data_IF_716207925674
#
_entry.id   IF_716207925674
#
_cell.length_a   1.000
_cell.length_b   1.000
_cell.length_c   1.000
_cell.angle_alpha   90.00
_cell.angle_beta   90.00
_cell.angle_gamma   90.00
#
_symmetry.space_group_name_H-M   'P 1'
#
loop_
_entity.id
_entity.type
_entity.pdbx_description
1 polymer ?
#
# COMPACT_ATOMS: atom_id res chain seq x y z
N UNK A 1 2.20 -13.61 -5.23
CA UNK A 1 2.58 -14.66 -5.55
C UNK A 1 4.12 -13.98 -4.76
N UNK A 2 4.73 -14.32 -4.03
CA UNK A 2 5.89 -14.08 -3.28
C UNK A 2 7.34 -14.52 -3.91
N UNK A 3 8.20 -13.90 -4.45
CA UNK A 3 9.65 -14.10 -4.95
C UNK A 3 10.13 -15.35 -4.72
N UNK A 4 10.45 -16.00 -3.06
CA UNK A 4 10.80 -16.98 -2.56
C UNK A 4 9.76 -18.43 -3.37
N UNK A 5 8.56 -18.16 -3.47
CA UNK A 5 7.42 -18.85 -3.95
C UNK A 5 7.76 -19.62 -5.58
N UNK A 6 8.51 -18.62 -6.32
CA UNK A 6 8.79 -18.83 -8.10
C UNK A 6 9.93 -19.65 -7.86
N UNK A 7 11.05 -19.09 -6.82
CA UNK A 7 12.04 -20.22 -7.06
C UNK A 7 12.29 -20.98 -6.86
N UNK A 8 11.28 -21.37 -5.91
CA UNK A 8 10.55 -23.24 -5.48
C UNK A 8 10.15 -24.02 -6.28
N UNK A 9 9.72 -23.21 -7.60
CA UNK A 9 8.90 -24.01 -8.27
C UNK A 9 9.73 -24.73 -9.12
N UNK A 10 9.00 -26.29 -9.57
CA UNK A 10 9.46 -27.35 -10.08
C UNK A 10 8.90 -27.62 -11.26
N UNK A 11 9.24 -27.91 -12.05
CA UNK A 11 8.24 -28.02 -13.36
C UNK A 11 8.79 -29.94 -13.61
N UNK A 12 7.59 -30.64 -14.00
CA UNK A 12 7.95 -31.98 -14.14
C UNK A 12 8.41 -32.38 -16.02
N UNK A 13 8.52 -32.81 -16.63
CA UNK A 13 9.17 -33.02 -17.56
C UNK A 13 7.94 -33.96 -18.69
N UNK A 14 7.54 -33.16 -19.87
CA UNK A 14 6.95 -33.84 -20.52
C UNK A 14 6.86 -35.21 -21.27
N UNK A 15 5.16 -35.35 -20.89
CA UNK A 15 4.75 -37.02 -21.56
C UNK A 15 5.93 -38.17 -22.68
N UNK A 16 5.78 -38.32 -22.25
CA UNK A 16 6.65 -39.34 -24.04
C UNK A 16 5.47 -38.75 -25.11
N UNK A 17 6.29 -39.10 -26.16
CA UNK A 17 5.60 -38.25 -27.64
C UNK A 17 5.19 -36.91 -27.75
N UNK A 18 5.51 -36.20 -26.59
CA UNK A 18 5.32 -34.75 -26.76
C UNK A 18 7.15 -33.63 -26.20
N UNK A 19 6.44 -32.80 -26.81
CA UNK A 19 7.71 -31.62 -26.85
C UNK A 19 7.34 -30.55 -25.62
N UNK A 20 8.10 -30.59 -24.92
CA UNK A 20 8.10 -29.42 -23.49
C UNK A 20 8.90 -28.37 -23.54
N UNK A 21 8.79 -27.24 -22.78
CA UNK A 21 9.70 -26.25 -23.41
C UNK A 21 10.91 -26.63 -22.53
N UNK A 22 11.82 -25.59 -23.11
CA UNK A 22 13.56 -25.89 -22.58
C UNK A 22 13.48 -25.42 -21.47
N UNK A 23 14.57 -26.11 -20.61
CA UNK A 23 14.20 -25.85 -19.07
C UNK A 23 15.45 -24.69 -18.71
N UNK A 24 16.11 -24.37 -19.75
CA UNK A 24 16.93 -23.36 -19.58
C UNK A 24 16.41 -21.93 -20.07
N UNK A 25 15.65 -21.58 -21.18
CA UNK A 25 14.44 -20.95 -20.93
C UNK A 25 13.49 -20.53 -20.28
N UNK A 26 13.45 -21.46 -19.26
CA UNK A 26 12.15 -21.63 -18.03
C UNK A 26 13.39 -21.15 -16.77
N UNK A 27 14.16 -21.59 -16.77
CA UNK A 27 14.72 -21.24 -15.59
C UNK A 27 15.21 -19.79 -15.62
N UNK A 28 15.75 -19.47 -16.99
CA UNK A 28 16.12 -17.72 -17.30
C UNK A 28 14.57 -16.82 -17.50
N UNK A 29 13.35 -17.23 -17.77
CA UNK A 29 12.19 -16.63 -17.27
C UNK A 29 11.55 -16.58 -15.86
N UNK A 30 12.36 -17.71 -15.16
CA UNK A 30 11.86 -17.28 -13.52
C UNK A 30 12.59 -16.28 -12.79
N UNK A 31 13.82 -16.72 -13.46
CA UNK A 31 14.83 -15.30 -12.51
C UNK A 31 14.25 -13.99 -12.89
N UNK A 32 14.35 -13.57 -14.36
CA UNK A 32 13.46 -12.60 -14.65
C UNK A 32 12.40 -12.22 -14.01
N UNK A 33 11.35 -13.36 -13.64
CA UNK A 33 10.29 -12.64 -12.82
C UNK A 33 10.46 -12.74 -11.61
N UNK A 34 11.37 -13.27 -10.85
CA UNK A 34 11.79 -12.92 -9.25
C UNK A 34 12.08 -11.60 -9.21
N UNK A 35 13.40 -10.95 -10.24
CA UNK A 35 13.72 -9.75 -10.32
C UNK A 35 12.51 -8.81 -10.53
N UNK A 36 11.47 -8.55 -11.02
CA UNK A 36 10.62 -7.77 -11.52
C UNK A 36 9.83 -8.05 -10.17
N UNK A 37 9.72 -9.27 -9.37
CA UNK A 37 8.61 -8.96 -8.13
C UNK A 37 9.38 -8.45 -7.12
N UNK A 38 10.89 -8.30 -6.83
CA UNK A 38 10.88 -7.63 -5.88
C UNK A 38 11.34 -5.89 -6.35
N UNK A 39 11.49 -5.61 -7.68
CA UNK A 39 11.29 -4.42 -8.39
C UNK A 39 9.67 -3.92 -7.68
N UNK A 40 8.77 -4.39 -7.78
CA UNK A 40 7.82 -4.14 -7.83
C UNK A 40 7.42 -3.90 -6.48
N UNK A 41 7.61 -4.85 -5.33
CA UNK A 41 7.35 -5.13 -4.39
C UNK A 41 8.34 -3.63 -3.13
N UNK A 42 9.23 -3.65 -3.92
CA UNK A 42 10.34 -2.58 -3.52
C UNK A 42 9.81 -0.59 -3.67
N UNK A 43 8.89 -0.50 -5.15
CA UNK A 43 8.53 0.47 -5.29
C UNK A 43 7.24 0.84 -4.72
N UNK A 44 6.24 -0.32 -4.25
CA UNK A 44 5.41 -0.45 -3.69
C UNK A 44 5.29 0.12 -1.72
N UNK A 45 6.45 -0.34 -1.71
CA UNK A 45 7.18 -0.20 0.02
C UNK A 45 7.24 1.39 0.37
N UNK A 46 8.02 1.82 -0.77
CA UNK A 46 8.62 3.62 -0.93
C UNK A 46 6.99 3.89 -1.41
N UNK A 47 5.84 3.71 -2.13
CA UNK A 47 5.01 4.33 -2.51
C UNK A 47 4.28 4.57 -1.07
N UNK A 48 4.79 3.13 -0.30
CA UNK A 48 3.26 3.33 1.26
C UNK A 48 3.87 4.56 2.07
N UNK A 49 5.43 4.31 1.85
CA UNK A 49 6.11 5.46 3.03
C UNK A 49 5.93 6.69 2.70
N UNK A 50 5.87 7.21 1.07
CA UNK A 50 5.28 8.42 1.06
C UNK A 50 4.45 8.79 1.29
N UNK A 51 3.29 8.09 1.30
CA UNK A 51 2.01 8.23 1.33
C UNK A 51 1.61 8.31 2.70
N UNK A 52 2.27 7.82 3.49
CA UNK A 52 2.06 8.01 4.91
C UNK A 52 2.81 9.31 5.39
N UNK A 53 3.58 9.55 4.58
CA UNK A 53 4.47 11.26 4.87
C UNK A 53 3.90 12.65 4.53
N UNK A 54 3.08 11.97 3.43
CA UNK A 54 2.02 12.86 2.91
C UNK A 54 0.87 13.29 3.29
N UNK A 55 0.29 12.04 4.54
CA UNK A 55 -1.47 12.32 5.40
C UNK A 55 -0.85 12.70 6.50
N UNK A 56 0.53 12.45 7.06
CA UNK A 56 0.90 13.07 8.11
C UNK A 56 1.20 14.81 8.19
N UNK A 57 1.96 15.02 6.80
CA UNK A 57 1.94 16.36 6.82
C UNK A 57 0.87 17.49 6.64
N UNK A 58 -0.18 16.69 6.05
CA UNK A 58 -1.42 16.75 5.82
C UNK A 58 -2.39 17.40 7.38
N UNK A 59 -2.07 16.25 8.01
CA UNK A 59 -2.75 16.04 9.28
C UNK A 59 -1.98 17.07 10.43
N UNK A 60 -1.02 17.58 10.23
CA UNK A 60 0.11 18.35 11.04
C UNK A 60 -0.39 19.92 10.75
N UNK A 61 -0.66 20.49 9.53
CA UNK A 61 -1.22 21.32 8.25
C UNK A 61 -2.60 21.69 8.81
N UNK A 62 -3.48 20.69 8.69
CA UNK A 62 -4.53 20.73 9.38
C UNK A 62 -5.00 20.70 10.80
N UNK A 63 -4.18 20.29 11.81
CA UNK A 63 -4.01 20.68 13.14
C UNK A 63 -3.86 22.49 13.40
N UNK A 64 -2.90 22.73 12.40
CA UNK A 64 -2.38 24.33 12.92
C UNK A 64 -3.55 25.10 12.20
N UNK A 65 -3.95 24.94 11.17
CA UNK A 65 -4.61 25.88 10.37
C UNK A 65 -6.66 25.69 10.39
N UNK A 66 -6.77 24.69 10.93
CA UNK A 66 -8.37 24.26 10.95
C UNK A 66 -8.50 24.91 12.36
N UNK A 67 -9.38 26.09 12.71
CA UNK A 67 -10.09 26.55 13.75
C UNK A 67 -11.17 25.72 13.81
N UNK A 68 -10.88 24.71 15.36
CA UNK A 68 -11.63 23.69 16.16
C UNK A 68 -13.25 24.55 16.29
N UNK A 69 -14.41 23.16 15.38
CA UNK A 69 -15.52 23.49 15.04
C UNK A 69 -16.03 23.60 16.57
N UNK A 70 -16.47 24.44 16.90
CA UNK A 70 -17.70 25.14 17.94
C UNK A 70 -17.03 24.40 19.14
N UNK A 71 -16.77 24.89 20.32
CA UNK A 71 -16.74 24.62 21.82
C UNK A 71 -17.01 25.89 22.33
N UNK A 72 -17.50 27.01 21.65
CA UNK A 72 -18.25 28.17 22.04
C UNK A 72 -20.00 28.44 21.57
N UNK A 73 -20.83 27.72 21.61
CA UNK A 73 -22.37 27.87 21.49
C UNK A 73 -23.22 27.93 22.77
N UNK A 74 -22.69 27.17 23.97
CA UNK A 74 -23.64 27.03 24.96
C UNK A 74 -23.38 27.94 26.03
N UNK A 75 -23.17 28.66 25.93
CA UNK A 75 -22.61 29.64 27.44
C UNK A 75 -23.40 31.36 27.05
N UNK A 76 -24.23 31.37 25.81
CA UNK A 76 -24.79 32.59 25.78
C UNK A 76 -26.29 32.28 25.95
N UNK A 77 -26.69 31.26 26.01
CA UNK A 77 -28.46 30.89 26.41
C UNK A 77 -29.04 31.21 27.63
N UNK A 78 -28.48 31.59 28.68
CA UNK A 78 -29.02 31.60 30.28
C UNK A 78 -29.43 33.24 30.66
N UNK A 79 -29.10 34.42 29.72
CA UNK A 79 -29.46 35.50 30.66
C UNK A 79 -30.62 36.33 30.55
N UNK A 80 -32.01 35.93 29.42
CA UNK A 80 -32.94 36.76 29.43
C UNK A 80 -34.12 36.30 29.82
N UNK A 81 -34.37 34.62 30.33
CA UNK A 81 -36.09 34.18 30.85
C UNK A 81 -36.46 34.83 32.20
N UNK A 82 -35.63 36.03 32.38
CA UNK A 82 -36.07 36.62 34.06
C UNK A 82 -36.62 37.96 34.04
N UNK A 83 -37.38 38.15 33.23
CA UNK A 83 -37.80 39.11 33.24
C UNK A 83 -39.52 39.73 32.15
N UNK A 84 -40.80 39.32 33.09
CA UNK A 84 -41.71 40.17 33.24
C UNK A 84 -43.02 38.96 33.68
#
# INVERSE_FOLDING_TARGET
>A
MVPEQVRRLRFRRSGFGRRGLAEEHVYAFLRRVVDELIARDAAEASLREENVRLKNALRDWQSQFTPRPGRDDDSAWTGDQQRR
#
